data_IF_982500428430
#
_entry.id   IF_982500428430
#
_cell.length_a   1.000
_cell.length_b   1.000
_cell.length_c   1.000
_cell.angle_alpha   90.00
_cell.angle_beta   90.00
_cell.angle_gamma   90.00
#
_symmetry.space_group_name_H-M   'P 1'
#
loop_
_entity.id
_entity.type
_entity.pdbx_description
1 polymer ?
#
# COMPACT_ATOMS: atom_id res chain seq x y z
N UNK A 1 11.44 -24.20 -19.88
CA UNK A 1 11.03 -23.08 -21.36
C UNK A 1 12.32 -23.12 -22.15
N UNK A 2 11.41 -22.75 -23.42
CA UNK A 2 12.51 -22.44 -25.12
C UNK A 2 12.09 -21.27 -24.68
N UNK A 3 13.09 -20.70 -24.84
CA UNK A 3 13.40 -18.90 -25.81
C UNK A 3 12.16 -18.54 -26.62
N UNK A 4 11.27 -18.90 -27.29
CA UNK A 4 9.91 -19.21 -28.12
C UNK A 4 9.06 -19.03 -26.77
N UNK A 5 8.78 -18.79 -26.05
CA UNK A 5 7.54 -18.90 -25.05
C UNK A 5 7.52 -17.20 -23.99
N UNK A 6 8.94 -16.74 -24.42
CA UNK A 6 8.90 -15.57 -23.89
C UNK A 6 8.09 -14.19 -24.25
N UNK A 7 7.56 -13.53 -23.18
CA UNK A 7 7.03 -12.37 -23.20
C UNK A 7 7.61 -10.96 -24.40
N UNK A 8 8.60 -11.09 -24.10
CA UNK A 8 9.40 -10.47 -25.08
C UNK A 8 9.25 -10.29 -26.33
N UNK A 9 9.02 -11.89 -26.75
CA UNK A 9 8.66 -12.36 -27.98
C UNK A 9 7.57 -12.54 -28.88
N UNK A 10 6.54 -12.26 -27.63
CA UNK A 10 4.60 -11.43 -27.69
C UNK A 10 3.86 -10.64 -28.28
N UNK A 11 5.17 -9.82 -27.24
CA UNK A 11 4.56 -7.98 -27.52
C UNK A 11 5.96 -7.70 -27.82
N UNK A 12 5.70 -6.37 -28.52
CA UNK A 12 6.40 -5.11 -28.54
C UNK A 12 7.30 -4.58 -27.33
N UNK A 13 8.33 -4.25 -27.35
CA UNK A 13 9.04 -3.25 -26.04
C UNK A 13 8.13 -1.86 -26.02
N UNK A 14 7.63 -1.14 -27.07
CA UNK A 14 7.02 -0.01 -27.02
C UNK A 14 5.25 -0.09 -26.26
N UNK A 15 4.89 -1.24 -26.41
CA UNK A 15 3.75 -1.59 -25.53
C UNK A 15 3.88 -1.93 -24.09
N UNK A 16 4.92 -2.90 -24.26
CA UNK A 16 5.16 -3.34 -22.71
C UNK A 16 5.71 -1.92 -21.81
N UNK A 17 6.86 -0.90 -22.44
CA UNK A 17 7.27 -0.08 -21.71
C UNK A 17 6.18 0.91 -21.37
N UNK A 18 5.06 1.30 -22.32
CA UNK A 18 4.25 2.11 -21.93
C UNK A 18 3.02 1.81 -20.74
N UNK A 19 2.98 0.36 -20.95
CA UNK A 19 2.40 0.08 -19.96
C UNK A 19 2.93 0.32 -18.15
N UNK A 20 4.41 -0.30 -18.63
CA UNK A 20 5.57 -0.33 -17.57
C UNK A 20 5.79 1.35 -16.86
N UNK A 21 5.16 2.28 -17.71
CA UNK A 21 5.98 3.66 -17.27
C UNK A 21 4.51 4.15 -16.48
N UNK A 22 3.38 3.39 -17.27
CA UNK A 22 2.24 3.93 -16.11
C UNK A 22 2.03 3.53 -15.08
N UNK A 23 2.70 1.73 -14.70
CA UNK A 23 2.52 1.45 -13.49
C UNK A 23 3.77 2.00 -12.40
N UNK A 24 5.17 2.74 -12.93
CA UNK A 24 6.20 3.37 -12.74
C UNK A 24 5.18 4.75 -11.73
N UNK A 25 4.18 5.48 -12.63
CA UNK A 25 3.97 6.60 -12.05
C UNK A 25 3.19 6.32 -10.93
N UNK A 26 2.14 4.90 -11.44
CA UNK A 26 1.68 4.53 -10.08
C UNK A 26 2.03 4.68 -8.62
N UNK A 27 3.25 3.22 -9.05
CA UNK A 27 4.18 2.77 -7.61
C UNK A 27 4.24 3.93 -7.02
N UNK A 28 5.06 4.78 -7.96
CA UNK A 28 5.87 6.11 -7.09
C UNK A 28 4.87 7.02 -5.87
N UNK A 29 3.39 6.81 -6.69
CA UNK A 29 2.46 7.91 -6.14
C UNK A 29 2.14 7.03 -5.01
N UNK A 30 1.87 5.97 -5.12
CA UNK A 30 1.18 4.57 -3.93
C UNK A 30 2.18 3.99 -2.85
N UNK A 31 2.46 5.29 -2.20
CA UNK A 31 3.64 4.38 -1.19
C UNK A 31 3.06 4.08 -0.19
N UNK A 32 1.52 4.10 0.45
CA UNK A 32 0.62 3.77 1.16
C UNK A 32 -0.26 2.76 0.78
N UNK A 33 -1.64 2.27 1.36
CA UNK A 33 -2.83 1.66 1.26
C UNK A 33 -3.58 2.82 0.70
N UNK A 34 -3.73 3.90 1.68
CA UNK A 34 -4.46 5.07 1.64
C UNK A 34 -3.99 5.44 -0.05
N UNK A 35 -3.30 5.98 -0.17
CA UNK A 35 -2.74 6.27 -1.20
C UNK A 35 -3.24 5.44 -2.80
N UNK A 36 -2.63 4.63 -2.30
CA UNK A 36 -2.94 3.57 -3.53
C UNK A 36 -4.42 3.52 -3.50
N UNK A 37 -4.98 3.68 -2.98
CA UNK A 37 -7.12 3.60 -3.04
C UNK A 37 -7.18 5.51 -3.44
N UNK A 38 -6.66 5.94 -2.88
CA UNK A 38 -6.87 7.71 -3.38
C UNK A 38 -6.46 7.85 -5.13
N UNK A 39 -5.11 7.48 -5.46
CA UNK A 39 -4.71 7.02 -6.87
C UNK A 39 -6.31 6.45 -7.79
N UNK A 40 -6.84 5.22 -7.47
CA UNK A 40 -7.86 4.29 -8.13
C UNK A 40 -9.01 5.15 -7.86
N UNK A 41 -9.32 5.80 -6.73
CA UNK A 41 -10.43 6.48 -6.57
C UNK A 41 -10.85 7.69 -7.94
N UNK A 42 -9.60 8.32 -7.75
CA UNK A 42 -9.39 9.66 -8.65
C UNK A 42 -9.13 8.81 -10.16
N UNK A 43 -8.73 7.84 -10.67
CA UNK A 43 -8.36 7.48 -12.39
C UNK A 43 -10.16 6.32 -12.41
N UNK A 44 -10.65 5.79 -11.83
CA UNK A 44 -11.97 5.40 -11.24
C UNK A 44 -13.42 6.36 -11.80
N UNK A 45 -13.38 7.55 -11.27
CA UNK A 45 -13.88 8.80 -11.41
C UNK A 45 -14.16 9.83 -12.44
N UNK A 46 -12.73 9.67 -13.37
CA UNK A 46 -12.45 9.80 -14.80
C UNK A 46 -12.85 8.96 -15.49
N UNK A 47 -12.94 7.97 -15.28
CA UNK A 47 -13.95 6.70 -16.25
C UNK A 47 -14.89 6.47 -16.23
N UNK A 48 -16.11 7.16 -15.70
CA UNK A 48 -17.02 7.38 -15.25
C UNK A 48 -17.82 6.50 -14.32
N UNK A 49 -16.83 5.61 -13.28
CA UNK A 49 -17.34 5.40 -12.02
C UNK A 49 -17.82 6.21 -11.68
N UNK A 50 -18.84 6.01 -10.36
CA UNK A 50 -19.81 6.80 -9.25
C UNK A 50 -19.54 5.96 -7.99
N UNK A 51 -19.40 6.65 -7.48
CA UNK A 51 -19.49 6.35 -5.78
C UNK A 51 -21.00 5.53 -5.44
N UNK A 52 -21.12 4.66 -4.41
CA UNK A 52 -22.29 4.23 -4.42
C UNK A 52 -22.82 5.12 -3.89
N UNK A 53 -22.57 6.11 -2.77
CA UNK A 53 -24.04 7.02 -2.37
C UNK A 53 -24.23 7.81 -3.47
N UNK A 54 -23.75 7.84 -4.49
CA UNK A 54 -24.79 8.40 -5.91
C UNK A 54 -25.61 7.29 -6.60
N UNK A 55 -25.14 6.07 -6.15
CA UNK A 55 -26.14 4.83 -7.02
C UNK A 55 -27.68 4.97 -7.20
N UNK A 56 -28.16 5.64 -8.19
CA UNK A 56 -29.72 4.91 -8.09
C UNK A 56 -30.26 4.14 -8.84
N UNK A 57 -29.45 2.69 -8.74
CA UNK A 57 -30.13 1.38 -9.12
C UNK A 57 -29.74 1.04 -10.98
N UNK A 58 -29.79 2.45 -11.80
CA UNK A 58 -29.65 2.20 -13.03
C UNK A 58 -28.00 2.37 -13.47
N UNK A 59 -27.24 2.94 -12.96
CA UNK A 59 -25.56 2.74 -13.38
C UNK A 59 -24.67 1.78 -13.51
N UNK A 60 -23.82 1.13 -14.58
CA UNK A 60 -23.24 0.57 -14.14
C UNK A 60 -21.47 -0.36 -13.33
N UNK A 61 -21.63 1.53 -13.84
CA UNK A 61 -20.08 1.60 -13.22
C UNK A 61 -20.37 1.96 -11.90
N UNK A 62 -19.67 1.11 -10.71
CA UNK A 62 -20.08 1.70 -9.20
C UNK A 62 -19.06 1.42 -8.88
N UNK A 63 -18.58 2.35 -7.93
CA UNK A 63 -17.75 1.70 -6.30
C UNK A 63 -17.84 2.55 -4.99
N UNK A 64 -17.24 1.75 -4.12
CA UNK A 64 -17.43 1.81 -2.79
C UNK A 64 -15.45 2.19 -2.06
N UNK A 65 -15.23 2.99 -1.20
CA UNK A 65 -14.30 3.01 -0.70
C UNK A 65 -14.76 2.89 0.61
N UNK A 66 -13.71 1.71 1.37
CA UNK A 66 -13.91 1.37 3.02
C UNK A 66 -12.72 2.18 3.53
N UNK A 67 -13.39 3.16 4.54
CA UNK A 67 -12.06 4.04 5.50
C UNK A 67 -11.09 4.27 4.45
N UNK A 68 -11.27 4.72 3.49
CA UNK A 68 -10.17 4.94 2.85
C UNK A 68 -9.00 4.00 2.72
N UNK A 69 -8.81 2.92 2.91
CA UNK A 69 -8.06 1.51 3.08
C UNK A 69 -8.09 0.23 2.27
N UNK A 70 -9.53 0.11 1.97
CA UNK A 70 -10.24 -0.85 0.97
C UNK A 70 -11.02 -0.31 -0.33
N UNK A 71 -11.12 -1.21 -1.62
CA UNK A 71 -12.25 -0.95 -2.43
C UNK A 71 -12.81 -1.33 -3.10
N UNK A 72 -14.06 -1.83 -3.84
CA UNK A 72 -14.54 -2.37 -4.25
C UNK A 72 -15.10 -1.59 -5.60
N UNK A 73 -15.24 -2.12 -6.89
CA UNK A 73 -15.31 -1.76 -8.18
C UNK A 73 -16.62 -2.79 -8.74
N UNK A 74 -17.28 -2.54 -9.36
CA UNK A 74 -18.10 -3.10 -10.47
C UNK A 74 -18.48 -2.24 -11.70
N UNK A 75 -18.72 -3.49 -12.88
CA UNK A 75 -18.96 -2.27 -14.27
C UNK A 75 -20.15 -3.81 -14.57
N UNK A 76 -21.21 -3.62 -14.92
CA UNK A 76 -22.95 -3.96 -15.46
C UNK A 76 -23.14 -4.73 -14.27
N UNK A 77 -24.59 -5.73 -14.93
CA UNK A 77 -25.51 -6.18 -14.19
C UNK A 77 -25.13 -7.50 -13.27
N UNK A 78 -24.62 -7.03 -11.94
CA UNK A 78 -24.42 -7.70 -10.78
C UNK A 78 -25.45 -9.30 -10.95
N UNK A 79 -26.76 -9.25 -11.21
CA UNK A 79 -27.54 -10.23 -10.70
C UNK A 79 -27.44 -11.70 -11.52
N UNK A 80 -26.52 -11.65 -12.85
CA UNK A 80 -25.94 -13.19 -13.16
C UNK A 80 -24.31 -13.30 -12.92
N UNK A 81 -24.11 -12.46 -11.71
CA UNK A 81 -22.77 -12.90 -10.90
C UNK A 81 -21.88 -12.16 -11.22
N UNK A 82 -20.79 -12.31 -10.46
CA UNK A 82 -19.20 -11.12 -10.84
C UNK A 82 -17.82 -11.78 -10.94
N UNK A 83 -17.40 -11.60 -12.41
CA UNK A 83 -15.66 -11.80 -12.55
C UNK A 83 -15.05 -10.81 -11.67
N UNK A 84 -14.52 -11.49 -10.21
CA UNK A 84 -13.51 -10.25 -9.51
C UNK A 84 -12.47 -10.41 -10.22
N UNK A 85 -11.68 -9.57 -9.37
CA UNK A 85 -10.13 -9.34 -9.80
C UNK A 85 -9.59 -9.36 -7.83
N UNK A 86 -9.33 -10.22 -6.99
CA UNK A 86 -8.82 -9.48 -5.81
C UNK A 86 -7.30 -9.42 -5.79
N UNK A 87 -7.01 -8.44 -4.85
CA UNK A 87 -5.56 -8.18 -4.87
C UNK A 87 -5.55 -7.34 -3.23
N UNK A 88 -4.46 -7.14 -2.60
CA UNK A 88 -4.20 -5.96 -1.18
C UNK A 88 -3.34 -4.85 -2.19
N UNK A 89 -3.60 -3.52 -1.30
CA UNK A 89 -2.60 -2.61 -1.52
C UNK A 89 -2.00 -2.55 -0.25
N UNK A 90 -2.03 -2.95 0.91
CA UNK A 90 -0.99 -2.72 1.81
C UNK A 90 0.43 -3.06 1.55
N UNK A 91 1.61 -2.95 2.45
CA UNK A 91 3.17 -3.69 1.49
C UNK A 91 3.46 -3.33 3.44
N UNK A 92 4.65 -4.31 3.59
CA UNK A 92 5.56 -4.62 5.06
C UNK A 92 6.05 -3.36 4.58
N UNK A 93 5.69 -2.28 6.38
CA UNK A 93 6.19 -1.42 6.46
C UNK A 93 6.74 -0.97 8.06
N UNK A 94 6.96 0.20 8.33
CA UNK A 94 7.35 0.70 9.49
C UNK A 94 6.28 1.94 10.12
N UNK A 95 5.77 1.48 10.91
CA UNK A 95 4.71 2.61 11.49
C UNK A 95 5.00 3.56 12.98
N UNK A 96 5.07 4.16 12.90
CA UNK A 96 5.23 5.36 14.17
C UNK A 96 4.34 4.66 15.44
N UNK A 97 4.82 4.36 16.75
CA UNK A 97 3.92 4.01 17.68
C UNK A 97 3.26 5.24 18.49
N UNK A 98 1.96 5.47 19.23
CA UNK A 98 1.02 6.24 19.21
C UNK A 98 1.75 7.79 20.11
N UNK A 99 2.79 7.42 20.87
CA UNK A 99 3.74 7.99 21.72
C UNK A 99 4.85 8.12 21.23
N UNK A 100 4.99 8.69 20.05
CA UNK A 100 6.70 7.91 19.09
C UNK A 100 7.56 9.03 19.63
N UNK A 101 7.31 10.14 20.18
CA UNK A 101 8.20 11.21 19.95
C UNK A 101 9.69 11.59 21.47
N UNK A 102 10.66 11.64 21.43
CA UNK A 102 11.38 11.71 22.64
C UNK A 102 12.68 11.99 22.18
N UNK A 103 13.50 12.57 23.32
CA UNK A 103 14.52 13.34 23.19
C UNK A 103 15.72 12.36 23.71
N UNK A 104 16.94 11.66 23.18
CA UNK A 104 18.36 11.52 23.96
C UNK A 104 19.35 11.46 23.09
N UNK A 105 20.22 12.07 24.36
CA UNK A 105 21.68 12.72 24.01
C UNK A 105 21.63 13.82 22.44
N UNK A 106 20.32 14.62 22.66
CA UNK A 106 20.50 15.54 21.74
C UNK A 106 19.79 15.39 20.79
N UNK A 107 19.44 14.41 20.46
CA UNK A 107 18.58 14.01 19.34
C UNK A 107 17.58 13.82 19.22
N UNK A 108 16.44 14.40 18.53
CA UNK A 108 14.92 13.86 18.52
C UNK A 108 14.69 12.27 17.65
N UNK A 109 14.10 11.71 18.39
CA UNK A 109 13.69 10.50 17.61
C UNK A 109 12.44 10.57 17.95
N UNK A 110 11.52 8.93 16.80
CA UNK A 110 10.47 8.73 17.32
C UNK A 110 11.05 7.16 17.38
N UNK A 111 9.92 6.30 17.94
CA UNK A 111 9.24 5.11 18.84
C UNK A 111 9.02 4.45 17.16
N UNK A 112 9.02 3.06 16.70
CA UNK A 112 8.33 2.66 15.62
C UNK A 112 8.03 1.46 15.94
N UNK A 113 6.96 0.50 15.33
CA UNK A 113 6.74 -0.49 15.48
C UNK A 113 6.62 -1.27 13.96
N UNK A 114 7.38 -2.22 13.47
CA UNK A 114 6.90 -2.94 12.04
C UNK A 114 5.43 -3.44 11.71
N UNK A 115 5.21 -3.24 10.60
CA UNK A 115 3.94 -3.90 9.96
C UNK A 115 4.57 -5.13 8.84
N UNK A 116 3.91 -6.50 9.00
CA UNK A 116 3.94 -7.39 8.47
C UNK A 116 4.99 -7.83 8.12
N UNK A 117 5.68 -8.76 7.23
CA UNK A 117 7.10 -9.44 7.02
C UNK A 117 8.29 -9.35 7.35
N UNK A 118 8.05 -8.04 7.24
CA UNK A 118 9.74 -7.25 7.07
C UNK A 118 11.00 -8.06 7.55
N UNK A 119 11.81 -7.69 6.52
CA UNK A 119 13.45 -8.26 6.85
C UNK A 119 14.11 -7.09 7.44
N UNK A 120 13.73 -6.74 8.75
CA UNK A 120 14.29 -5.83 9.80
C UNK A 120 16.02 -4.68 9.33
N UNK A 121 16.68 -5.94 8.88
CA UNK A 121 17.99 -5.21 8.27
C UNK A 121 18.42 -4.35 7.27
N UNK A 122 16.97 -4.80 6.24
CA UNK A 122 16.87 -3.99 5.19
C UNK A 122 16.07 -2.29 5.14
N UNK A 123 16.02 -2.29 6.25
CA UNK A 123 15.09 -1.25 6.79
C UNK A 123 16.51 0.03 7.45
N UNK A 124 17.16 -0.54 7.91
CA UNK A 124 18.54 0.35 8.08
C UNK A 124 19.23 1.01 6.95
N UNK A 125 19.28 2.35 7.36
CA UNK A 125 20.69 3.34 6.62
C UNK A 125 19.71 3.78 5.61
N UNK A 126 18.27 3.17 4.79
CA UNK A 126 17.74 3.77 4.15
C UNK A 126 17.09 5.11 4.21
N UNK A 127 17.09 6.03 3.23
CA UNK A 127 16.31 7.07 3.33
C UNK A 127 14.99 6.68 3.44
N UNK A 128 14.44 7.47 4.05
CA UNK A 128 12.68 6.95 4.55
C UNK A 128 11.61 7.96 4.39
N UNK A 129 10.73 7.70 3.74
CA UNK A 129 9.47 8.72 3.64
C UNK A 129 8.26 8.68 5.06
N UNK A 130 7.72 10.01 5.92
CA UNK A 130 7.00 9.73 6.41
C UNK A 130 5.92 10.13 6.09
N UNK A 131 4.61 9.23 5.59
CA UNK A 131 3.21 8.86 4.77
C UNK A 131 2.24 8.97 6.27
N UNK A 132 1.01 9.85 5.78
CA UNK A 132 -0.46 8.91 6.50
C UNK A 132 -0.97 10.21 6.77
N UNK A 133 -2.04 10.28 8.29
CA UNK A 133 -2.65 11.03 8.34
C UNK A 133 -2.72 11.30 10.00
N UNK A 134 -3.38 12.31 10.57
CA UNK A 134 -3.30 12.55 11.93
C UNK A 134 -4.80 13.35 11.58
N UNK A 135 -5.50 12.72 12.61
CA UNK A 135 -6.94 13.30 13.10
C UNK A 135 -6.71 13.47 14.22
N UNK A 136 -6.74 15.20 14.26
CA UNK A 136 -7.21 15.90 15.75
C UNK A 136 -8.72 15.97 16.41
N UNK A 137 -8.54 16.44 17.29
CA UNK A 137 -9.34 16.27 18.68
C UNK A 137 -10.55 16.78 17.92
N UNK A 138 -10.72 18.18 17.80
CA UNK A 138 -12.18 18.20 16.75
C UNK A 138 -12.17 17.83 15.43
N UNK A 139 -11.71 16.77 14.97
CA UNK A 139 -11.79 15.88 13.63
C UNK A 139 -11.41 16.24 12.37
N UNK A 140 -10.62 17.25 12.57
CA UNK A 140 -9.60 17.59 11.62
C UNK A 140 -9.28 16.93 11.16
N UNK A 141 -8.58 16.16 9.56
CA UNK A 141 -8.32 15.35 9.26
C UNK A 141 -6.82 15.92 8.69
N UNK A 142 -5.62 15.38 9.07
CA UNK A 142 -4.19 15.82 8.66
C UNK A 142 -3.84 15.30 7.78
N UNK A 143 -3.57 15.12 6.02
CA UNK A 143 -2.50 14.34 5.71
C UNK A 143 -1.31 14.79 5.98
N UNK A 144 -0.30 13.53 6.15
CA UNK A 144 0.98 14.05 6.28
C UNK A 144 2.14 13.47 5.15
N UNK A 145 3.39 13.60 4.41
CA UNK A 145 4.10 13.44 3.50
C UNK A 145 5.26 14.30 4.09
N UNK A 146 6.37 13.36 4.45
CA UNK A 146 7.77 14.35 4.64
C UNK A 146 8.98 13.30 3.80
N UNK A 147 9.30 13.65 2.87
CA UNK A 147 10.49 12.73 2.32
C UNK A 147 9.84 12.26 0.41
N UNK A 148 8.21 12.58 0.51
CA UNK A 148 7.68 12.37 -0.87
C UNK A 148 8.47 13.22 -2.17
N UNK A 149 8.62 14.92 -1.67
CA UNK A 149 9.08 15.55 -2.83
C UNK A 149 10.68 15.47 -3.04
N UNK A 150 11.28 15.61 -4.42
CA UNK A 150 12.72 15.65 -4.17
C UNK A 150 13.68 16.71 -3.15
N UNK A 151 12.70 17.75 -2.84
CA UNK A 151 13.44 18.54 -1.81
C UNK A 151 13.27 18.46 -0.85
N UNK A 152 12.53 17.20 0.08
CA UNK A 152 11.72 16.98 1.51
C UNK A 152 13.07 16.41 2.04
N UNK A 153 13.55 16.55 3.41
CA UNK A 153 14.10 15.72 3.86
C UNK A 153 13.54 14.73 4.19
N UNK A 154 14.53 13.80 4.08
CA UNK A 154 14.11 12.09 4.43
C UNK A 154 14.53 11.80 5.60
N UNK A 155 13.94 10.76 6.40
CA UNK A 155 14.40 10.12 7.41
C UNK A 155 15.18 8.67 7.29
N UNK A 156 15.81 8.70 8.69
CA UNK A 156 16.68 7.33 8.31
C UNK A 156 16.55 6.52 9.84
N UNK A 157 16.44 5.57 9.96
CA UNK A 157 17.00 4.50 10.86
C UNK A 157 18.46 3.88 11.25
N UNK A 158 19.28 4.22 11.84
CA UNK A 158 20.75 4.20 11.82
C UNK A 158 20.76 2.72 11.83
N UNK A 159 22.06 2.38 11.39
CA UNK A 159 22.35 1.41 12.18
C UNK A 159 23.73 1.40 12.47
N UNK A 160 24.25 0.32 13.51
CA UNK A 160 25.47 0.39 13.79
C UNK A 160 26.79 0.16 12.79
N UNK A 161 27.73 1.19 12.70
CA UNK A 161 29.13 1.56 12.47
C UNK A 161 29.59 0.06 12.45
N UNK A 162 30.31 -0.73 11.51
CA UNK A 162 30.82 -2.01 11.26
C UNK A 162 32.63 -2.40 12.34
N UNK A 163 32.77 -1.46 12.37
CA UNK A 163 34.20 -0.96 13.50
C UNK A 163 33.30 -1.39 14.68
N UNK A 164 32.59 -1.21 15.17
CA UNK A 164 31.96 -1.29 16.46
C UNK A 164 31.07 -2.24 16.58
N UNK A 165 30.29 -2.74 15.83
CA UNK A 165 29.74 -3.80 15.89
C UNK A 165 30.53 -5.09 15.72
N UNK A 166 30.98 -5.55 16.62
CA UNK A 166 31.61 -7.02 16.65
C UNK A 166 30.23 -8.28 16.90
N UNK A 167 29.85 -7.74 17.24
CA UNK A 167 28.74 -9.54 18.01
C UNK A 167 28.73 -10.03 16.49
N UNK A 168 28.39 -11.52 16.15
CA UNK A 168 28.11 -12.23 14.94
C UNK A 168 27.38 -12.79 15.27
N UNK A 169 26.22 -12.45 15.33
CA UNK A 169 24.74 -13.33 15.66
C UNK A 169 23.95 -13.48 14.45
N UNK A 170 23.13 -14.10 15.01
CA UNK A 170 22.45 -14.72 13.85
C UNK A 170 21.45 -13.39 13.35
N UNK A 171 21.09 -13.05 11.91
CA UNK A 171 20.51 -12.40 11.66
C UNK A 171 19.18 -12.42 12.33
N UNK A 172 18.55 -13.61 13.00
CA UNK A 172 16.84 -13.39 13.64
C UNK A 172 17.39 -12.69 15.21
N UNK A 173 18.62 -12.58 15.67
CA UNK A 173 18.88 -11.87 17.09
C UNK A 173 19.38 -10.74 17.18
N UNK A 174 20.00 -10.53 16.21
CA UNK A 174 21.07 -9.31 15.74
C UNK A 174 20.27 -8.13 15.71
N UNK A 175 19.22 -7.87 14.63
CA UNK A 175 18.31 -6.76 14.47
C UNK A 175 16.95 -7.20 15.07
N UNK A 176 17.21 -6.16 16.40
CA UNK A 176 15.52 -5.82 17.27
C UNK A 176 14.67 -4.44 16.73
N UNK A 177 13.35 -4.71 16.64
CA UNK A 177 12.72 -4.19 16.14
C UNK A 177 12.66 -2.81 17.24
N UNK A 178 12.62 -2.86 18.61
CA UNK A 178 12.77 -2.03 19.60
C UNK A 178 13.62 -1.12 19.67
N UNK A 179 14.65 -1.41 18.75
CA UNK A 179 16.11 -0.17 18.29
C UNK A 179 16.02 0.56 16.51
N UNK A 180 14.86 0.37 16.13
CA UNK A 180 14.69 0.05 14.71
C UNK A 180 14.18 1.77 15.23
N UNK A 181 14.88 3.28 15.93
CA UNK A 181 14.03 4.18 16.16
C UNK A 181 14.86 5.52 14.78
N UNK A 182 13.54 5.94 14.23
CA UNK A 182 13.72 7.30 13.12
C UNK A 182 14.45 8.14 14.15
N UNK A 183 15.24 8.80 13.45
CA UNK A 183 15.51 10.12 13.33
C UNK A 183 15.03 11.48 13.10
N UNK A 184 14.96 12.22 13.77
CA UNK A 184 13.97 13.54 13.11
C UNK A 184 15.00 14.88 13.46
N UNK A 185 15.73 14.60 13.84
CA UNK A 185 16.54 15.86 14.20
C UNK A 185 17.45 16.30 15.32
N UNK A 186 18.13 16.94 15.34
CA UNK A 186 19.15 17.44 15.58
C UNK A 186 19.22 18.83 16.58
N UNK A 187 18.75 19.71 15.95
CA UNK A 187 18.70 21.11 16.16
C UNK A 187 17.89 21.80 17.93
N UNK A 188 18.85 22.23 18.51
CA UNK A 188 17.50 22.63 19.94
C UNK A 188 17.33 23.67 19.40
N UNK A 189 15.92 23.80 20.41
CA UNK A 189 15.27 25.54 20.33
C UNK A 189 15.68 25.71 20.84
N UNK A 190 16.60 27.07 20.93
CA UNK A 190 16.95 28.50 21.51
C UNK A 190 16.02 28.65 23.03
N UNK A 191 16.57 28.64 23.72
CA UNK A 191 15.85 29.27 25.26
C UNK A 191 15.08 28.05 25.80
N UNK A 192 15.57 27.10 25.41
CA UNK A 192 14.70 25.71 26.45
C UNK A 192 15.58 24.48 26.93
N UNK A 193 15.97 24.44 28.13
CA UNK A 193 16.08 23.30 28.64
C UNK A 193 16.26 22.00 28.94
N UNK A 194 14.59 21.69 28.49
CA UNK A 194 14.49 20.34 28.50
C UNK A 194 13.51 19.74 27.50
N UNK A 195 14.56 18.79 26.81
CA UNK A 195 14.32 18.44 25.42
C UNK A 195 13.97 19.31 24.52
N UNK A 196 15.33 20.24 24.32
CA UNK A 196 15.14 21.62 23.39
C UNK A 196 15.04 20.92 22.11
N UNK A 197 15.42 20.25 22.00
CA UNK A 197 15.91 19.37 19.65
C UNK A 197 14.20 19.22 20.06
N UNK A 198 13.79 17.89 20.67
CA UNK A 198 11.99 17.73 20.56
C UNK A 198 11.03 18.61 20.61
N UNK A 199 11.45 19.68 21.52
CA UNK A 199 10.15 20.92 21.54
C UNK A 199 10.52 21.32 19.76
N UNK A 200 11.40 21.47 19.01
CA UNK A 200 12.26 22.15 18.45
C UNK A 200 11.47 21.27 16.52
N UNK A 201 11.33 19.93 16.68
CA UNK A 201 10.87 18.94 16.41
C UNK A 201 9.27 19.40 16.24
N UNK A 202 8.57 19.65 17.57
CA UNK A 202 7.02 20.02 18.14
C UNK A 202 6.66 21.24 16.82
N UNK A 203 7.83 22.18 16.96
CA UNK A 203 7.81 23.37 16.75
C UNK A 203 7.19 23.42 14.94
N UNK A 204 8.09 22.54 14.09
CA UNK A 204 8.49 22.52 13.23
C UNK A 204 6.99 21.60 12.58
N UNK A 205 7.06 20.27 12.81
CA UNK A 205 4.84 19.57 12.99
C UNK A 205 4.25 20.95 12.86
N UNK A 206 4.12 21.61 14.42
CA UNK A 206 2.91 22.86 14.59
C UNK A 206 3.32 23.72 13.36
N UNK A 207 3.96 23.91 12.84
CA UNK A 207 4.10 25.52 12.12
C UNK A 207 3.99 24.65 10.66
N UNK A 208 4.23 23.43 10.49
CA UNK A 208 3.97 22.66 8.67
C UNK A 208 2.09 21.99 8.91
N UNK A 209 2.17 21.88 9.59
CA UNK A 209 0.89 21.02 9.28
C UNK A 209 -0.03 21.18 10.79
N UNK A 210 0.32 22.23 11.52
CA UNK A 210 -0.81 22.30 12.90
C UNK A 210 -0.92 20.99 13.73
N UNK A 211 -0.04 20.06 13.86
CA UNK A 211 0.04 19.24 14.96
C UNK A 211 0.98 19.46 16.02
N UNK A 212 0.20 18.94 16.99
CA UNK A 212 0.46 18.78 18.36
C UNK A 212 1.10 17.28 19.17
N UNK A 213 2.10 17.49 20.14
CA UNK A 213 2.22 16.43 20.96
C UNK A 213 1.15 14.73 20.67
N UNK A 214 0.22 15.10 20.97
CA UNK A 214 -1.02 14.75 21.90
C UNK A 214 -1.74 14.17 20.29
N UNK A 215 -1.82 14.54 19.33
CA UNK A 215 -2.53 14.19 17.85
C UNK A 215 -1.93 12.99 17.38
N UNK A 216 -0.44 12.59 17.98
CA UNK A 216 0.06 11.49 17.51
C UNK A 216 -1.45 10.32 17.82
N UNK A 217 -1.51 10.45 18.93
CA UNK A 217 -2.52 9.27 19.57
C UNK A 217 -3.36 8.59 18.38
N UNK A 218 -4.35 9.44 17.70
CA UNK A 218 -4.67 9.43 16.67
C UNK A 218 -4.16 9.60 15.34
N UNK A 219 -2.87 9.62 14.97
CA UNK A 219 -2.50 9.35 14.15
C UNK A 219 -2.13 7.65 13.32
N UNK A 220 -2.24 8.01 12.15
CA UNK A 220 -1.77 6.51 11.48
C UNK A 220 -0.63 6.88 10.33
N UNK A 221 1.03 6.69 10.34
CA UNK A 221 2.19 7.17 10.08
C UNK A 221 3.15 6.13 10.00
N UNK A 222 3.64 6.51 8.71
CA UNK A 222 3.75 5.03 7.95
C UNK A 222 5.13 5.38 7.33
N UNK A 223 6.76 4.81 8.04
CA UNK A 223 8.12 5.06 7.44
C UNK A 223 7.85 3.96 6.38
N UNK A 224 8.23 4.54 5.01
CA UNK A 224 8.05 4.02 3.37
C UNK A 224 9.80 4.41 2.62
N UNK A 225 10.43 3.72 2.41
CA UNK A 225 11.28 4.26 1.57
C UNK A 225 11.11 4.98 0.73
N UNK A 226 12.10 6.37 0.72
CA UNK A 226 11.85 7.39 -0.32
C UNK A 226 12.33 7.09 -1.52
N UNK A 227 12.74 5.82 -1.97
CA UNK A 227 13.13 5.69 -3.10
C UNK A 227 11.93 5.69 -3.76
N UNK A 228 12.54 6.61 -6.02
CA UNK A 228 11.51 6.29 -6.78
C UNK A 228 11.69 5.19 -7.34
N UNK A 229 10.61 4.94 -8.02
CA UNK A 229 10.37 3.82 -8.82
C UNK A 229 11.93 3.72 -9.98
N UNK A 230 12.85 2.31 -10.40
CA UNK A 230 13.64 2.30 -11.36
C UNK A 230 13.38 1.57 -12.48
N UNK A 231 13.88 1.25 -13.68
CA UNK A 231 14.28 0.15 -14.41
C UNK A 231 15.45 -0.16 -13.91
N UNK A 232 16.06 -1.63 -13.89
CA UNK A 232 16.78 -2.30 -13.37
C UNK A 232 17.76 -3.51 -14.36
N UNK A 233 18.86 -3.36 -14.58
CA UNK A 233 19.27 -4.16 -15.51
C UNK A 233 19.65 -3.17 -16.45
N UNK A 234 20.56 -3.80 -17.35
CA UNK A 234 21.58 -2.89 -18.49
C UNK A 234 20.09 -3.15 -19.72
N UNK A 235 19.76 -3.63 -19.88
CA UNK A 235 18.74 -3.98 -20.90
C UNK A 235 17.47 -3.20 -20.37
N UNK A 236 17.27 -2.91 -19.19
CA UNK A 236 15.56 -1.90 -18.33
C UNK A 236 14.58 -2.87 -18.68
N UNK A 237 14.64 -4.28 -18.34
CA UNK A 237 14.37 -5.23 -18.46
C UNK A 237 12.97 -5.70 -17.26
N UNK A 238 14.03 -5.07 -16.25
CA UNK A 238 12.88 -5.32 -15.01
C UNK A 238 12.91 -3.84 -14.27
N UNK A 239 11.74 -3.71 -13.04
CA UNK A 239 11.33 -2.97 -12.81
C UNK A 239 11.75 -2.60 -11.13
N UNK A 240 12.42 -1.89 -10.01
CA UNK A 240 12.65 -2.00 -8.60
C UNK A 240 11.93 -0.83 -8.21
N UNK A 241 11.02 -0.94 -7.84
CA UNK A 241 10.38 -0.27 -6.64
C UNK A 241 10.13 -1.10 -5.56
N UNK A 242 9.36 0.09 -4.16
CA UNK A 242 8.88 -0.45 -2.62
C UNK A 242 7.42 -0.27 -2.90
N UNK A 243 6.95 -1.34 -2.44
CA UNK A 243 5.64 -2.21 -2.04
C UNK A 243 4.77 -2.71 -3.87
N UNK A 244 5.57 -3.50 -4.38
CA UNK A 244 5.43 -4.37 -5.61
C UNK A 244 3.85 -5.17 -4.95
N UNK A 245 4.42 -5.84 -3.88
CA UNK A 245 3.40 -7.00 -3.22
C UNK A 245 2.30 -5.77 -2.39
N UNK A 246 0.80 -5.78 -2.43
CA UNK A 246 0.56 -6.70 -4.58
C UNK A 246 0.22 -5.31 -4.68
N UNK A 247 0.56 -4.10 -4.72
CA UNK A 247 0.15 -2.96 -5.36
C UNK A 247 0.22 -3.66 -7.54
N UNK A 248 1.31 -4.20 -7.64
CA UNK A 248 1.08 -4.48 -8.89
C UNK A 248 -0.24 -5.43 -9.44
N UNK A 249 -0.57 -6.18 -8.45
CA UNK A 249 -1.76 -7.02 -9.12
C UNK A 249 -3.11 -6.11 -8.66
N UNK A 250 -2.39 -4.96 -7.56
CA UNK A 250 -4.21 -4.11 -8.03
C UNK A 250 -4.09 -3.34 -9.17
N UNK A 251 -2.86 -3.02 -9.61
CA UNK A 251 -3.12 -2.20 -10.27
C UNK A 251 -3.53 -2.56 -12.11
N UNK A 252 -2.85 -3.87 -12.08
CA UNK A 252 -2.84 -4.71 -13.06
C UNK A 252 -4.64 -4.71 -12.96
N UNK A 253 -5.64 -5.15 -12.24
CA UNK A 253 -6.53 -5.50 -12.19
C UNK A 253 -7.79 -4.62 -12.43
N UNK A 254 -7.18 -2.83 -11.55
CA UNK A 254 -7.43 -1.98 -11.91
C UNK A 254 -7.80 -2.09 -13.22
N UNK A 255 -6.71 -1.75 -14.01
CA UNK A 255 -6.66 -1.30 -15.24
C UNK A 255 -7.04 -2.48 -16.38
N UNK A 256 -7.46 -3.39 -16.21
CA UNK A 256 -8.54 -4.49 -17.06
C UNK A 256 -9.68 -4.51 -16.82
N UNK A 257 -10.27 -3.68 -15.40
CA UNK A 257 -11.48 -3.15 -15.42
C UNK A 257 -11.92 -2.19 -15.84
N UNK A 258 -10.86 -1.00 -16.16
CA UNK A 258 -11.18 0.07 -16.77
C UNK A 258 -11.52 -0.25 -18.38
N UNK A 259 -10.61 -1.27 -18.74
CA UNK A 259 -10.02 -2.15 -20.38
C UNK A 259 -11.46 -3.00 -20.72
N UNK A 260 -12.03 -3.85 -19.92
CA UNK A 260 -12.47 -4.83 -20.26
C UNK A 260 -14.05 -4.29 -20.25
N UNK A 261 -14.95 -5.22 -21.20
CA UNK A 261 -16.32 -4.83 -21.42
C UNK A 261 -16.80 -6.13 -20.91
N UNK A 262 -18.00 -5.60 -19.80
CA UNK A 262 -18.46 -6.79 -19.31
C UNK A 262 -19.66 -7.61 -19.93
N UNK A 263 -19.62 -9.10 -20.19
CA UNK A 263 -20.67 -9.52 -21.34
C UNK A 263 -21.82 -10.32 -20.49
N UNK A 264 -21.27 -11.75 -20.27
CA UNK A 264 -22.82 -12.50 -19.39
C UNK A 264 -22.57 -12.10 -17.44
N UNK A 265 -21.59 -11.89 -17.20
CA UNK A 265 -21.54 -11.09 -16.04
C UNK A 265 -20.76 -9.68 -15.98
N UNK A 266 -21.45 -9.34 -14.85
CA UNK A 266 -20.42 -7.79 -14.25
C UNK A 266 -18.81 -8.66 -13.73
N UNK A 267 -17.59 -7.72 -14.25
CA UNK A 267 -16.38 -7.43 -13.93
C UNK A 267 -16.54 -6.81 -12.99
N UNK A 268 -15.61 -6.64 -12.04
CA UNK A 268 -15.07 -5.72 -10.82
C UNK A 268 -14.10 -6.39 -10.15
N UNK A 269 -13.21 -5.60 -9.64
CA UNK A 269 -11.64 -5.72 -8.49
C UNK A 269 -12.41 -4.69 -7.49
N UNK A 270 -11.75 -6.03 -5.99
CA UNK A 270 -11.53 -6.00 -4.31
C UNK A 270 -10.51 -5.73 -4.20
N UNK A 271 -10.44 -4.12 -3.68
CA UNK A 271 -8.93 -4.06 -3.25
C UNK A 271 -8.99 -4.13 -1.68
N UNK A 272 -8.06 -5.21 -0.89
CA UNK A 272 -8.26 -4.84 1.08
C UNK A 272 -6.58 -4.37 1.39
N UNK A 273 -6.50 -3.99 2.33
CA UNK A 273 -5.75 -3.82 3.51
C UNK A 273 -5.85 -5.09 4.46
N UNK A 274 -4.65 -5.19 5.22
CA UNK A 274 -4.49 -6.08 6.44
C UNK A 274 -3.79 -7.66 5.95
N UNK A 275 -3.40 -7.49 4.25
CA UNK A 275 -3.36 -9.07 4.23
C UNK A 275 -1.98 -9.27 5.39
N UNK A 276 -0.89 -8.52 4.68
CA UNK A 276 0.32 -8.82 5.57
C UNK A 276 0.31 -8.76 6.94
N UNK A 277 -0.68 -8.87 7.45
CA UNK A 277 -0.68 -9.25 8.96
C UNK A 277 -2.48 -9.97 9.45
N UNK A 278 -2.61 -10.68 8.19
CA UNK A 278 -3.43 -11.96 8.45
C UNK A 278 -4.59 -11.70 8.10
N UNK A 279 -5.21 -10.57 7.26
CA UNK A 279 -6.27 -9.75 6.74
C UNK A 279 -7.62 -10.31 7.94
N UNK A 280 -7.26 -9.58 8.77
CA UNK A 280 -8.00 -9.26 10.27
C UNK A 280 -8.46 -7.54 10.33
N UNK A 281 -10.07 -7.03 11.09
CA UNK A 281 -9.89 -5.66 10.46
C UNK A 281 -10.99 -5.49 9.95
N UNK A 282 -11.08 -4.03 9.80
CA UNK A 282 -12.41 -3.67 9.48
C UNK A 282 -12.05 -2.88 8.03
N UNK A 283 -10.78 -2.94 7.37
CA UNK A 283 -10.25 -3.14 5.97
C UNK A 283 -9.44 -4.11 5.45
N UNK A 284 -10.04 -5.20 6.06
CA UNK A 284 -9.39 -6.76 5.36
C UNK A 284 -10.13 -7.77 4.61
N UNK A 285 -10.03 -8.84 4.09
CA UNK A 285 -10.75 -9.44 3.06
C UNK A 285 -11.98 -10.15 4.13
N UNK A 286 -11.69 -10.32 6.11
CA UNK A 286 -12.77 -10.31 6.59
C UNK A 286 -13.95 -9.51 7.00
N UNK A 287 -13.83 -8.39 6.79
CA UNK A 287 -14.43 -7.16 6.75
C UNK A 287 -15.73 -7.12 6.33
N UNK A 288 -16.20 -7.51 5.38
CA UNK A 288 -17.56 -8.14 4.58
C UNK A 288 -17.63 -6.63 4.10
N UNK A 289 -17.05 -5.80 3.85
CA UNK A 289 -17.29 -4.45 3.63
C UNK A 289 -17.99 -4.83 1.99
N UNK A 290 -17.53 -5.73 1.35
CA UNK A 290 -17.93 -6.16 0.22
C UNK A 290 -19.48 -6.86 -0.56
N UNK A 291 -19.71 -7.26 0.68
CA UNK A 291 -21.13 -7.97 0.40
C UNK A 291 -22.02 -6.75 1.37
N UNK A 292 -21.45 -5.78 2.03
CA UNK A 292 -22.35 -4.51 2.47
C UNK A 292 -22.68 -3.88 1.19
N UNK A 293 -21.57 -3.62 0.50
CA UNK A 293 -21.77 -2.97 -0.78
C UNK A 293 -22.82 -3.78 -1.81
N UNK A 294 -22.71 -5.03 -1.95
CA UNK A 294 -23.47 -5.99 -3.15
C UNK A 294 -25.25 -5.66 -2.08
N UNK A 295 -25.04 -5.77 -1.26
CA UNK A 295 -26.17 -5.80 -0.77
C UNK A 295 -27.42 -4.61 -1.12
N UNK A 296 -26.21 -3.38 -0.49
CA UNK A 296 -26.43 -1.96 -0.63
C UNK A 296 -27.22 -1.84 -2.47
N UNK A 297 -26.11 -2.02 -3.11
CA UNK A 297 -26.85 -2.15 -4.53
C UNK A 297 -27.85 -2.66 -4.92
N UNK A 298 -28.34 -3.86 -4.39
CA UNK A 298 -29.44 -5.16 -4.58
C UNK A 298 -30.65 -4.04 -3.98
N UNK A 299 -30.44 -3.22 -2.60
CA UNK A 299 -31.92 -3.01 -1.89
C UNK A 299 -32.08 -1.30 -2.70
N UNK A 300 -31.20 -0.59 -3.26
CA UNK A 300 -31.45 0.53 -3.98
C UNK A 300 -32.46 0.57 -5.52
N UNK A 301 -31.78 -0.77 -5.96
CA UNK A 301 -32.59 -1.32 -6.93
C UNK A 301 -33.99 -1.93 -6.45
N UNK A 302 -34.47 -2.18 -5.73
CA UNK A 302 -35.75 -2.37 -5.16
C UNK A 302 -35.72 -3.93 -4.69
N UNK A 303 -34.92 -4.46 -4.51
CA UNK A 303 -34.87 -5.80 -3.50
C UNK A 303 -35.29 -6.20 -2.33
N UNK A 304 -36.72 -6.85 -2.37
CA UNK A 304 -36.80 -7.04 -0.78
C UNK A 304 -35.54 -7.69 0.01
N UNK A 305 -35.30 -9.37 -1.06
CA UNK A 305 -34.51 -10.42 -0.26
C UNK A 305 -33.58 -10.09 -0.59
N UNK A 306 -32.31 -9.63 -0.01
CA UNK A 306 -31.42 -9.14 -0.54
C UNK A 306 -30.37 -10.05 0.12
N UNK A 307 -30.64 -11.07 1.00
CA UNK A 307 -29.22 -12.03 1.46
C UNK A 307 -29.35 -12.72 0.31
N UNK A 308 -30.80 -13.23 0.16
CA UNK A 308 -30.70 -14.58 -0.95
C UNK A 308 -30.04 -14.50 -2.80
N UNK A 309 -30.48 -13.39 -2.58
CA UNK A 309 -29.86 -12.88 -3.78
C UNK A 309 -28.33 -12.53 -3.85
N UNK A 310 -27.71 -11.99 -2.46
CA UNK A 310 -26.33 -12.47 -2.37
C UNK A 310 -26.10 -13.40 -2.53
N UNK A 311 -26.38 -14.32 -2.30
CA UNK A 311 -25.86 -16.25 -2.27
C UNK A 311 -25.91 -16.48 -3.49
N UNK A 312 -27.45 -16.25 -4.20
CA UNK A 312 -27.21 -16.52 -5.56
C UNK A 312 -26.27 -15.67 -6.55
N UNK A 313 -25.66 -14.64 -6.35
CA UNK A 313 -25.18 -13.84 -7.05
C UNK A 313 -23.77 -14.01 -6.73
N UNK A 314 -23.14 -14.53 -5.88
CA UNK A 314 -21.94 -15.15 -4.59
C UNK A 314 -21.82 -16.53 -5.68
N UNK A 315 -22.76 -17.51 -5.81
CA UNK A 315 -22.64 -19.04 -6.18
C UNK A 315 -22.81 -19.02 -8.28
N UNK A 316 -23.06 -17.46 -8.37
CA UNK A 316 -22.63 -17.34 -9.79
C UNK A 316 -21.30 -16.79 -10.05
N UNK A 317 -21.05 -16.38 -8.93
CA UNK A 317 -19.54 -15.38 -9.02
C UNK A 317 -18.14 -16.37 -9.73
N UNK A 318 -17.33 -15.29 -9.41
CA UNK A 318 -15.83 -16.17 -9.99
C UNK A 318 -14.56 -15.15 -9.13
N UNK A 319 -13.83 -15.28 -8.77
CA UNK A 319 -12.52 -14.33 -8.20
C UNK A 319 -11.38 -14.91 -8.68
N UNK A 320 -10.86 -14.15 -9.40
CA UNK A 320 -9.10 -14.62 -9.58
C UNK A 320 -8.65 -13.77 -7.86
N UNK A 321 -8.15 -14.62 -6.91
CA UNK A 321 -7.60 -13.97 -6.28
C UNK A 321 -5.75 -13.80 -6.80
N UNK A 322 -5.21 -12.37 -7.04
CA UNK A 322 -4.46 -12.03 -7.42
C UNK A 322 -3.48 -11.81 -6.56
N UNK A 323 -1.97 -11.97 -6.29
CA UNK A 323 -0.64 -12.20 -5.57
C UNK A 323 0.32 -12.43 -6.46
N UNK A 324 1.25 -11.76 -6.06
CA UNK A 324 2.23 -11.84 -6.36
C UNK A 324 3.00 -13.33 -5.78
N UNK A 325 3.48 -13.57 -6.69
CA UNK A 325 4.94 -14.85 -6.35
C UNK A 325 6.15 -14.78 -6.61
N UNK A 326 6.66 -15.91 -5.96
CA UNK A 326 8.36 -15.82 -5.96
C UNK A 326 9.02 -16.24 -7.39
N UNK A 327 9.59 -15.29 -7.82
CA UNK A 327 10.26 -15.80 -9.20
C UNK A 327 11.87 -16.40 -8.62
N UNK A 328 11.97 -17.37 -10.35
CA UNK A 328 13.43 -18.48 -9.53
C UNK A 328 14.53 -17.61 -9.28
N UNK A 329 15.24 -17.68 -8.49
CA UNK A 329 16.74 -16.62 -8.10
C UNK A 329 17.71 -17.66 -8.05
N UNK A 330 18.26 -17.60 -9.55
CA UNK A 330 19.71 -18.56 -9.92
C UNK A 330 20.83 -18.33 -8.55
N UNK A 331 20.97 -17.56 -7.65
CA UNK A 331 21.55 -17.53 -6.76
C UNK A 331 21.21 -18.19 -5.37
N UNK A 332 20.25 -18.17 -5.46
CA UNK A 332 19.29 -19.39 -4.53
C UNK A 332 18.71 -20.67 -5.14
N UNK A 333 19.06 -21.47 -6.03
CA UNK A 333 18.03 -22.61 -6.76
C UNK A 333 17.43 -23.38 -5.94
N UNK A 334 18.47 -23.88 -4.12
CA UNK A 334 17.90 -25.32 -3.66
C UNK A 334 16.25 -24.54 -2.63
N UNK A 335 16.20 -23.19 -3.01
CA UNK A 335 14.91 -22.98 -1.90
C UNK A 335 13.15 -23.12 -2.78
N UNK A 336 13.34 -23.52 -4.16
CA UNK A 336 12.66 -23.86 -5.18
C UNK A 336 12.54 -24.98 -5.72
N UNK A 337 11.25 -25.59 -6.11
CA UNK A 337 11.41 -26.80 -6.96
C UNK A 337 11.08 -26.80 -8.66
N UNK A 338 12.34 -26.86 -9.04
CA UNK A 338 12.72 -26.18 -10.44
C UNK A 338 11.66 -26.59 -11.44
N UNK A 339 10.98 -27.23 -11.31
CA UNK A 339 9.39 -27.89 -12.39
C UNK A 339 8.45 -27.26 -12.03
N UNK A 340 8.36 -26.34 -10.66
CA UNK A 340 7.30 -25.76 -10.15
C UNK A 340 7.42 -24.23 -9.64
N UNK A 341 8.53 -23.78 -10.45
CA UNK A 341 8.50 -22.29 -10.00
C UNK A 341 8.32 -21.60 -11.22
N UNK A 342 8.07 -20.00 -11.17
CA UNK A 342 8.02 -19.22 -12.30
C UNK A 342 9.46 -18.28 -12.51
N UNK A 343 9.62 -18.31 -13.51
CA UNK A 343 10.57 -17.25 -14.17
C UNK A 343 10.10 -16.19 -15.15
N UNK A 344 10.83 -15.14 -15.05
CA UNK A 344 11.14 -13.66 -15.18
C UNK A 344 11.01 -13.89 -17.28
N UNK A 345 10.09 -12.98 -17.58
CA UNK A 345 9.76 -12.84 -18.65
C UNK A 345 8.83 -13.79 -19.29
#
# INVERSE_FOLDING_TARGET
MGLNELVWRKRTREEIEHFSDRYKEFIDYAKTERLAIEYFEKILLENGYIPLEKYTGKENKVFYINREKSLVAVNGEILNGINFVAAHVDAPRIDLRPNPLYEDSGIALAKTHYYGGVKKYQWLSLPLALVGVVVKENGEKIKVCIGCEDKDPVLVLPDLLPHLDKEDKKVSEQFKAEKMNVILGSIPLEGEEKEPVKKYILKLLKEKYNIEEEDFISADLELVPALKPRDVGIDSSFIGAYGHDDRICAFEGVMALLNAQPKSKAIGVILFDREEIGSEGDAGAQARFYRAFLRKMLSVKGFNDTEQLLDEIIDKSTVLSADVTALFDPSYPDVHDKLNVAKSG
#
